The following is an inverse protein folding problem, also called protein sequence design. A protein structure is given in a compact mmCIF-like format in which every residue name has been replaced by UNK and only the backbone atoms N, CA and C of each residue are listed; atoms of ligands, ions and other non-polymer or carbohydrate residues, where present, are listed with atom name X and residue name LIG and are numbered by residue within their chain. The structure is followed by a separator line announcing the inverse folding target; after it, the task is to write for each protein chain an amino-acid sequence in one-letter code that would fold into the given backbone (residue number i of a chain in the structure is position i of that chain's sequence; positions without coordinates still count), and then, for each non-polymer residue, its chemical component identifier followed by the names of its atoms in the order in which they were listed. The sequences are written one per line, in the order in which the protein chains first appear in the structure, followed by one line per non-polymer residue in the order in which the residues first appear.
data_IF_303290545656
#
_entry.id   IF_303290545656
#
_cell.length_a   1.000
_cell.length_b   1.000
_cell.length_c   1.000
_cell.angle_alpha   90.00
_cell.angle_beta   90.00
_cell.angle_gamma   90.00
#
_symmetry.space_group_name_H-M   'P 1'
#
loop_
_entity.id
_entity.type
_entity.pdbx_description
1 polymer ?
#
# COMPACT_ATOMS: atom_id res chain seq x y z
N UNK A 1 -28.42 5.16 -7.37
CA UNK A 1 -26.47 5.16 -6.75
C UNK A 1 -26.36 5.40 -5.62
N UNK A 2 -25.88 4.95 -4.69
CA UNK A 2 -25.28 4.73 -3.60
C UNK A 2 -24.12 6.32 -3.54
N UNK A 3 -24.03 6.96 -2.48
CA UNK A 3 -23.07 7.90 -2.42
C UNK A 3 -21.93 7.27 -1.89
N UNK A 4 -21.89 6.01 -1.33
CA UNK A 4 -20.62 5.77 -0.72
C UNK A 4 -19.56 5.23 -1.31
N UNK A 5 -18.51 6.11 -1.36
CA UNK A 5 -17.01 5.92 -1.34
C UNK A 5 -16.61 4.95 -0.72
N UNK A 6 -15.21 4.08 -1.67
CA UNK A 6 -14.44 3.42 -0.49
C UNK A 6 -13.08 3.20 -1.30
N UNK A 7 -12.37 2.77 -0.12
CA UNK A 7 -10.68 2.66 -0.08
C UNK A 7 -10.23 1.59 -0.40
N UNK A 8 -9.61 1.24 -1.66
CA UNK A 8 -9.05 -0.01 -2.16
C UNK A 8 -7.42 -0.39 -1.81
N UNK A 9 -6.66 -1.02 -1.07
CA UNK A 9 -5.20 -1.41 -0.93
C UNK A 9 -5.20 -2.13 -2.16
N UNK A 10 -4.80 -2.18 -3.43
CA UNK A 10 -4.60 -3.07 -3.94
C UNK A 10 -3.39 -3.71 -3.96
N UNK A 11 -2.53 -4.91 -3.32
CA UNK A 11 -1.40 -5.22 -2.95
C UNK A 11 -1.28 -6.19 -3.97
N UNK A 12 0.90 -6.18 -4.28
CA UNK A 12 0.89 -7.17 -5.22
C UNK A 12 1.02 -8.99 -4.91
N UNK A 13 0.45 -9.12 -3.60
CA UNK A 13 0.13 -10.63 -3.06
C UNK A 13 -1.04 -10.51 -2.16
N UNK A 14 -1.73 -9.26 -1.30
CA UNK A 14 -3.19 -9.21 -1.19
C UNK A 14 -3.54 -7.61 -0.93
N UNK A 15 -4.89 -7.77 -0.82
CA UNK A 15 -5.25 -6.40 -1.17
C UNK A 15 -6.62 -6.38 0.14
N UNK A 16 -7.12 -5.52 0.34
CA UNK A 16 -7.55 -4.62 1.29
C UNK A 16 -8.64 -3.97 0.50
N UNK A 17 -10.29 -3.96 1.22
CA UNK A 17 -11.16 -2.93 0.97
C UNK A 17 -11.42 -2.46 2.17
N UNK A 18 -11.97 -0.94 2.78
CA UNK A 18 -12.29 -0.24 3.52
C UNK A 18 -13.38 0.81 3.43
N UNK A 19 -14.14 0.85 4.10
CA UNK A 19 -15.26 2.23 4.15
C UNK A 19 -14.98 2.91 5.33
N UNK A 20 -15.73 4.09 5.15
CA UNK A 20 -15.98 4.99 6.96
C UNK A 20 -17.49 4.72 6.81
N UNK A 21 -17.27 4.18 8.08
CA UNK A 21 -18.84 3.81 8.96
C UNK A 21 -18.44 4.95 10.22
N UNK A 22 -19.63 5.27 10.07
CA UNK A 22 -19.91 6.37 11.95
C UNK A 22 -18.36 7.08 12.17
N UNK A 23 -17.54 7.59 10.82
CA UNK A 23 -16.73 8.26 10.81
C UNK A 23 -15.53 7.80 11.09
N UNK A 24 -15.14 6.86 11.10
CA UNK A 24 -14.35 5.66 10.96
C UNK A 24 -14.05 4.71 10.12
N UNK A 25 -12.80 4.63 10.00
CA UNK A 25 -12.34 3.54 8.49
C UNK A 25 -12.57 2.21 8.98
N UNK A 26 -12.99 1.34 8.41
CA UNK A 26 -13.51 0.00 8.85
C UNK A 26 -13.05 -0.73 7.32
N UNK A 27 -12.35 -1.89 7.46
CA UNK A 27 -11.78 -3.07 6.51
C UNK A 27 -13.19 -4.09 6.38
N UNK A 28 -13.47 -4.12 5.48
CA UNK A 28 -14.51 -5.24 4.84
C UNK A 28 -14.05 -6.92 4.41
N UNK A 29 -14.64 -7.93 5.21
CA UNK A 29 -14.15 -9.02 4.91
C UNK A 29 -14.74 -9.57 3.73
N UNK A 30 -14.13 -10.62 3.55
CA UNK A 30 -14.81 -11.33 2.42
C UNK A 30 -15.47 -12.34 2.83
N UNK A 31 -16.72 -12.38 2.39
CA UNK A 31 -18.16 -13.05 3.03
C UNK A 31 -17.69 -14.39 3.54
N UNK A 32 -17.21 -15.58 2.27
CA UNK A 32 -16.55 -16.50 2.71
C UNK A 32 -15.48 -17.19 3.42
N UNK A 33 -14.27 -16.27 3.52
CA UNK A 33 -13.00 -16.28 4.40
C UNK A 33 -13.19 -15.57 5.67
N UNK A 34 -14.31 -14.75 5.64
CA UNK A 34 -14.40 -13.38 6.93
C UNK A 34 -12.93 -12.96 6.91
N UNK A 35 -11.89 -13.38 6.31
CA UNK A 35 -11.22 -12.31 6.19
C UNK A 35 -10.95 -10.67 5.54
N UNK A 36 -10.64 -9.91 5.75
CA UNK A 36 -10.28 -8.59 5.05
C UNK A 36 -9.33 -8.65 4.13
N UNK A 37 -8.57 -9.88 4.13
CA UNK A 37 -7.33 -9.98 3.09
C UNK A 37 -8.07 -10.79 2.00
N UNK A 38 -7.67 -10.17 0.86
CA UNK A 38 -8.53 -10.77 -0.51
C UNK A 38 -6.70 -10.94 -1.29
N UNK A 39 -6.38 -12.73 -1.19
CA UNK A 39 -5.25 -12.79 -2.29
C UNK A 39 -5.56 -12.03 -3.59
N UNK A 40 -4.40 -11.54 -3.81
CA UNK A 40 -4.23 -10.82 -5.44
C UNK A 40 -3.86 -11.76 -6.67
N UNK A 41 -4.34 -12.65 -6.77
CA UNK A 41 -4.26 -14.07 -7.85
C UNK A 41 -5.48 -14.23 -8.19
N UNK A 42 -5.32 -14.28 -9.70
CA UNK A 42 -6.20 -14.94 -10.66
C UNK A 42 -5.73 -16.61 -11.10
N UNK A 43 -7.46 -17.12 -11.16
CA UNK A 43 -6.65 -18.74 -11.75
C UNK A 43 -8.00 -19.02 -12.60
N UNK A 44 -7.47 -20.10 -13.88
CA UNK A 44 -8.83 -20.42 -14.15
C UNK A 44 -9.30 -21.85 -13.40
N UNK A 45 -10.63 -21.83 -13.55
CA UNK A 45 -11.08 -22.93 -12.91
C UNK A 45 -11.30 -24.47 -14.12
N UNK A 46 -11.37 -25.54 -13.28
CA UNK A 46 -11.58 -26.64 -14.14
C UNK A 46 -12.31 -26.72 -15.33
N UNK A 47 -13.36 -25.41 -15.29
CA UNK A 47 -15.26 -25.30 -16.05
C UNK A 47 -14.48 -24.12 -17.27
N UNK A 48 -13.72 -23.61 -17.08
CA UNK A 48 -12.92 -22.81 -18.27
C UNK A 48 -13.11 -21.26 -17.90
N UNK A 49 -13.60 -20.56 -16.51
CA UNK A 49 -14.08 -19.75 -16.10
C UNK A 49 -12.52 -19.08 -15.01
N UNK A 50 -12.50 -17.91 -14.63
CA UNK A 50 -11.11 -16.91 -14.74
C UNK A 50 -12.00 -16.60 -13.11
N UNK A 51 -11.34 -17.06 -11.78
CA UNK A 51 -11.35 -16.96 -11.14
C UNK A 51 -10.80 -16.06 -10.25
N UNK A 52 -11.15 -15.18 -9.32
CA UNK A 52 -10.13 -14.88 -8.01
C UNK A 52 -9.85 -14.75 -6.93
N UNK A 53 -9.33 -14.00 -6.07
CA UNK A 53 -8.83 -14.00 -4.73
C UNK A 53 -8.72 -15.31 -4.21
N UNK A 54 -9.95 -15.27 -3.21
CA UNK A 54 -9.36 -16.89 -2.26
C UNK A 54 -9.93 -17.89 -3.39
N UNK A 55 -11.05 -17.83 -4.07
CA UNK A 55 -11.48 -19.01 -4.56
C UNK A 55 -10.15 -19.22 -5.97
N UNK A 56 -9.26 -18.41 -6.18
CA UNK A 56 -8.54 -18.83 -7.04
C UNK A 56 -7.47 -19.74 -6.70
N UNK A 57 -7.31 -19.33 -5.09
CA UNK A 57 -6.40 -20.49 -4.70
C UNK A 57 -6.82 -21.88 -4.13
N UNK A 58 -8.13 -22.01 -3.99
CA UNK A 58 -9.07 -22.88 -3.77
C UNK A 58 -9.55 -23.62 -4.57
N UNK A 59 -10.31 -23.22 -5.98
CA UNK A 59 -10.50 -24.21 -7.16
C UNK A 59 -9.88 -23.91 -8.32
N UNK A 60 -8.75 -23.08 -8.28
CA UNK A 60 -8.30 -23.24 -9.76
C UNK A 60 -7.11 -23.82 -9.72
N UNK A 61 -6.97 -24.15 -10.85
CA UNK A 61 -5.77 -25.26 -11.44
C UNK A 61 -4.20 -25.22 -10.93
N UNK A 62 -4.08 -26.13 -10.69
CA UNK A 62 -2.59 -25.62 -9.91
C UNK A 62 -1.78 -25.12 -10.90
N UNK A 63 -1.31 -25.04 -12.40
CA UNK A 63 -0.80 -24.94 -13.22
C UNK A 63 -1.05 -23.54 -13.89
N UNK A 64 -2.29 -23.29 -13.84
CA UNK A 64 -2.83 -22.37 -14.08
C UNK A 64 -3.49 -21.08 -13.35
N UNK A 65 -2.26 -20.07 -12.44
CA UNK A 65 -2.35 -19.18 -11.66
C UNK A 65 -1.11 -18.19 -12.04
N UNK A 66 -1.85 -16.80 -11.96
CA UNK A 66 -1.34 -15.71 -12.11
C UNK A 66 -0.93 -15.20 -11.06
N UNK A 67 0.13 -14.53 -10.48
CA UNK A 67 0.07 -13.94 -9.43
C UNK A 67 0.89 -12.72 -9.61
N UNK A 68 1.05 -11.58 -8.50
CA UNK A 68 2.41 -10.74 -8.80
C UNK A 68 1.67 -9.49 -9.41
N UNK A 69 0.54 -10.08 -10.45
CA UNK A 69 0.65 -8.93 -11.43
C UNK A 69 0.75 -7.69 -11.38
N UNK A 70 0.45 -6.99 -10.00
CA UNK A 70 1.35 -5.69 -9.64
C UNK A 70 2.48 -5.12 -10.13
N UNK A 71 3.27 -5.91 -10.19
CA UNK A 71 4.64 -5.52 -10.66
C UNK A 71 4.94 -5.35 -12.17
N UNK A 72 3.99 -5.80 -12.91
CA UNK A 72 3.80 -5.50 -14.51
C UNK A 72 2.96 -4.58 -15.21
N UNK A 73 2.17 -4.21 -14.18
CA UNK A 73 1.27 -2.60 -14.60
C UNK A 73 2.08 -1.49 -15.09
N UNK A 74 1.54 -1.22 -16.14
CA UNK A 74 2.30 -0.42 -17.24
C UNK A 74 3.28 -1.30 -18.40
N UNK A 75 3.23 -2.32 -18.33
CA UNK A 75 4.03 -2.59 -19.61
C UNK A 75 3.10 -3.71 -20.17
N UNK A 76 3.56 -4.16 -21.25
CA UNK A 76 2.97 -4.54 -22.33
C UNK A 76 3.38 -5.88 -22.51
N UNK A 77 3.41 -6.73 -20.97
CA UNK A 77 3.91 -8.25 -20.37
C UNK A 77 1.92 -8.67 -20.73
N UNK A 78 2.31 -9.78 -21.31
CA UNK A 78 1.18 -11.23 -20.63
C UNK A 78 0.91 -11.89 -20.33
N UNK A 79 0.07 -12.26 -19.51
CA UNK A 79 0.19 -13.60 -18.86
C UNK A 79 -0.99 -14.84 -19.61
N UNK A 80 -0.89 -15.54 -19.92
CA UNK A 80 -1.57 -16.94 -20.25
C UNK A 80 -1.94 -17.67 -19.30
N UNK A 81 -3.61 -17.86 -19.63
CA UNK A 81 -4.02 -18.98 -19.12
C UNK A 81 -4.85 -19.56 -20.18
N UNK A 82 -4.73 -20.92 -20.28
CA UNK A 82 -4.96 -21.61 -21.36
C UNK A 82 -5.24 -20.73 -22.55
N UNK A 83 -6.40 -20.30 -23.00
CA UNK A 83 -6.84 -19.47 -23.90
C UNK A 83 -6.93 -18.09 -24.28
N UNK A 84 -7.25 -17.98 -22.56
CA UNK A 84 -6.95 -16.42 -22.06
C UNK A 84 -4.95 -15.61 -22.03
N UNK A 85 -5.27 -14.61 -22.76
CA UNK A 85 -3.81 -13.81 -22.71
C UNK A 85 -4.64 -12.39 -22.19
N UNK A 86 -3.88 -11.81 -21.30
CA UNK A 86 -4.65 -10.58 -20.22
C UNK A 86 -2.90 -10.09 -19.98
N UNK A 87 -3.58 -8.55 -19.80
CA UNK A 87 -2.44 -7.77 -19.77
C UNK A 87 -2.79 -7.45 -17.75
N UNK A 88 -1.20 -6.94 -17.69
CA UNK A 88 -1.16 -6.83 -15.80
C UNK A 88 -2.63 -6.05 -15.49
N UNK A 89 -3.09 -5.16 -15.99
CA UNK A 89 -4.39 -4.33 -15.63
C UNK A 89 -5.49 -5.13 -15.51
N UNK A 90 -5.54 -6.05 -16.85
CA UNK A 90 -6.67 -6.77 -17.08
C UNK A 90 -7.26 -8.06 -15.85
N UNK A 91 -5.66 -8.36 -15.08
CA UNK A 91 -5.64 -9.92 -14.16
C UNK A 91 -6.24 -8.77 -13.32
N UNK A 92 -5.84 -7.20 -12.65
CA UNK A 92 -5.93 -6.81 -11.48
C UNK A 92 -7.27 -6.24 -11.88
N UNK A 93 -8.01 -6.25 -12.87
CA UNK A 93 -9.46 -5.59 -13.12
C UNK A 93 -10.05 -7.12 -12.23
N UNK A 94 -9.99 -8.20 -12.68
CA UNK A 94 -10.21 -9.26 -11.95
C UNK A 94 -10.39 -9.68 -10.55
N UNK A 95 -9.41 -8.85 -10.04
CA UNK A 95 -8.92 -8.85 -7.79
C UNK A 95 -9.99 -8.11 -7.78
N UNK A 96 -9.87 -6.44 -8.54
CA UNK A 96 -10.84 -5.61 -7.87
C UNK A 96 -12.09 -5.62 -7.85
N UNK A 97 -12.73 -6.81 -9.25
CA UNK A 97 -14.00 -7.01 -9.79
C UNK A 97 -14.61 -8.15 -8.19
N UNK A 98 -13.87 -8.63 -7.73
CA UNK A 98 -13.94 -9.87 -6.89
C UNK A 98 -14.00 -9.39 -5.46
N UNK A 99 -13.35 -7.58 -5.19
CA UNK A 99 -13.06 -6.94 -4.18
C UNK A 99 -14.39 -6.18 -3.96
N UNK A 100 -15.03 -6.25 -5.10
CA UNK A 100 -15.92 -4.91 -5.02
C UNK A 100 -17.03 -5.87 -5.19
N UNK A 101 -17.21 -7.06 -5.37
CA UNK A 101 -18.71 -8.34 -5.37
C UNK A 101 -18.59 -8.52 -3.40
N UNK A 102 -17.59 -8.85 -3.00
CA UNK A 102 -17.48 -9.40 -2.21
C UNK A 102 -17.87 -8.14 -0.84
N UNK A 103 -17.26 -6.97 -1.28
CA UNK A 103 -17.66 -5.77 -0.35
C UNK A 103 -19.15 -4.98 -0.52
N UNK A 104 -19.67 -5.43 -1.50
CA UNK A 104 -21.29 -5.37 -1.66
C UNK A 104 -22.02 -6.36 -1.47
N UNK A 105 -21.86 -7.25 -1.55
CA UNK A 105 -22.19 -8.49 -0.55
C UNK A 105 -22.38 -8.57 0.58
N UNK A 106 -21.20 -8.06 1.69
CA UNK A 106 -21.30 -7.64 2.71
C UNK A 106 -21.87 -6.54 3.33
N UNK A 107 -22.32 -5.84 2.38
CA UNK A 107 -22.94 -4.14 2.99
C UNK A 107 -24.42 -4.32 2.50
N UNK A 108 -24.66 -4.73 1.38
CA UNK A 108 -26.27 -5.18 1.23
C UNK A 108 -25.96 -3.85 0.29
N UNK A 109 -25.43 -3.20 -0.24
CA UNK A 109 -25.47 -1.66 -1.51
C UNK A 109 -24.40 -1.68 -2.63
N UNK A 110 -24.97 -1.35 -3.53
CA UNK A 110 -23.66 -1.32 -4.79
C UNK A 110 -22.92 -0.34 -4.17
N UNK A 111 -21.47 -0.29 -4.72
CA UNK A 111 -20.13 0.38 -4.59
C UNK A 111 -19.29 0.61 -6.23
N UNK A 112 -19.60 2.43 -6.62
CA UNK A 112 -19.08 2.55 -7.56
C UNK A 112 -17.91 3.50 -7.54
N UNK A 113 -18.07 4.22 -6.76
CA UNK A 113 -16.36 5.10 -6.41
C UNK A 113 -15.72 4.71 -5.31
N UNK A 114 -14.34 4.44 -6.13
CA UNK A 114 -13.18 4.15 -5.12
C UNK A 114 -11.93 5.12 -4.85
N UNK A 115 -11.00 5.35 -3.65
CA UNK A 115 -10.03 5.81 -3.73
C UNK A 115 -9.19 4.51 -3.95
N UNK A 116 -7.90 4.44 -4.62
CA UNK A 116 -6.76 3.24 -5.06
C UNK A 116 -5.60 3.67 -4.77
N UNK A 117 -5.04 2.78 -3.73
CA UNK A 117 -3.70 3.20 -3.57
C UNK A 117 -2.75 2.50 -5.05
N UNK A 118 -1.55 3.26 -4.77
CA UNK A 118 -0.54 2.46 -5.67
C UNK A 118 0.89 3.45 -4.80
N UNK A 119 1.57 2.58 -5.26
CA UNK A 119 2.91 2.97 -4.90
C UNK A 119 3.88 3.96 -5.35
N UNK A 120 4.53 4.36 -3.78
CA UNK A 120 5.23 5.88 -4.38
C UNK A 120 5.94 6.23 -5.71
N UNK A 121 6.58 5.35 -5.97
CA UNK A 121 7.63 5.05 -7.44
C UNK A 121 6.61 4.80 -8.18
N UNK A 122 5.34 4.62 -8.65
CA UNK A 122 4.62 4.35 -9.97
C UNK A 122 4.76 5.90 -10.65
N UNK A 123 4.87 5.99 -11.75
CA UNK A 123 4.87 7.22 -12.82
C UNK A 123 3.51 6.96 -13.73
N UNK A 124 3.83 7.44 -14.71
CA UNK A 124 2.35 7.89 -15.54
C UNK A 124 1.75 6.57 -16.30
N UNK A 125 2.79 5.40 -16.69
CA UNK A 125 2.09 4.25 -17.23
C UNK A 125 1.33 3.65 -16.81
N UNK A 126 1.64 3.05 -15.44
CA UNK A 126 1.50 2.25 -14.05
C UNK A 126 0.40 2.34 -13.32
N UNK A 127 0.24 4.40 -13.38
CA UNK A 127 -1.24 4.65 -12.40
C UNK A 127 -1.74 4.79 -13.73
N UNK A 128 -1.82 5.10 -14.66
CA UNK A 128 -2.85 4.68 -15.60
C UNK A 128 -3.65 3.41 -16.02
N UNK A 129 -2.27 2.63 -15.74
CA UNK A 129 -2.68 0.55 -15.92
C UNK A 129 -3.62 0.56 -14.88
N UNK A 130 -3.73 1.31 -13.95
CA UNK A 130 -4.16 0.97 -12.50
C UNK A 130 -5.73 1.73 -12.62
N UNK A 131 -5.77 3.02 -12.99
CA UNK A 131 -6.93 3.52 -13.14
C UNK A 131 -7.98 3.00 -14.40
N UNK A 132 -7.64 2.13 -15.15
CA UNK A 132 -8.30 1.18 -16.44
C UNK A 132 -8.66 -0.09 -15.90
N UNK A 133 -7.64 -0.75 -14.90
CA UNK A 133 -7.81 -2.00 -14.23
C UNK A 133 -9.18 -1.86 -12.79
N UNK A 134 -9.61 -0.24 -12.75
CA UNK A 134 -10.45 0.24 -11.80
C UNK A 134 -11.82 0.13 -12.71
N UNK A 135 -11.59 0.62 -14.12
CA UNK A 135 -12.57 1.22 -14.98
C UNK A 135 -13.16 -0.71 -15.45
N UNK A 136 -12.56 -1.28 -15.99
CA UNK A 136 -12.89 -2.76 -16.10
C UNK A 136 -13.69 -3.73 -15.03
N UNK A 137 -12.63 -3.18 -13.93
CA UNK A 137 -14.16 -3.91 -12.64
C UNK A 137 -15.27 -3.17 -12.72
N UNK A 138 -15.55 -1.67 -13.59
CA UNK A 138 -17.13 -1.21 -12.71
C UNK A 138 -16.64 -0.48 -11.65
N UNK A 139 -15.67 0.10 -11.85
CA UNK A 139 -15.49 1.27 -10.50
C UNK A 139 -14.87 1.88 -11.15
N UNK A 140 -15.28 3.47 -10.74
CA UNK A 140 -15.28 5.35 -10.97
C UNK A 140 -13.85 5.11 -9.98
N UNK A 141 -12.86 5.58 -10.46
CA UNK A 141 -11.95 5.68 -9.74
C UNK A 141 -11.90 7.68 -9.15
N UNK A 142 -11.93 7.87 -8.17
CA UNK A 142 -11.96 9.30 -7.59
C UNK A 142 -10.36 9.84 -7.75
N UNK A 143 -9.55 9.20 -7.34
CA UNK A 143 -8.22 9.36 -7.11
C UNK A 143 -7.52 8.06 -6.37
N UNK A 144 -6.23 7.93 -7.37
CA UNK A 144 -5.03 7.52 -6.92
C UNK A 144 -4.63 8.16 -5.75
N UNK A 145 -4.18 7.02 -4.94
CA UNK A 145 -3.06 7.82 -3.62
C UNK A 145 -1.96 6.85 -3.88
N UNK A 146 -0.80 7.62 -3.18
CA UNK A 146 0.18 6.83 -2.93
C UNK A 146 0.62 5.90 -1.38
N UNK A 147 0.54 4.78 -1.70
CA UNK A 147 0.49 3.82 -0.49
C UNK A 147 1.04 4.49 1.20
N UNK A 148 2.17 5.31 0.98
CA UNK A 148 2.99 5.76 1.77
C UNK A 148 1.77 7.03 2.42
N UNK A 149 1.59 7.80 1.90
CA UNK A 149 0.53 8.71 2.02
C UNK A 149 -0.74 7.92 2.71
N UNK A 150 -1.35 7.36 2.09
CA UNK A 150 -2.55 6.38 2.78
C UNK A 150 -2.20 5.83 3.80
N UNK A 151 -0.97 5.23 4.11
CA UNK A 151 -0.31 5.03 5.46
C UNK A 151 -0.68 6.31 6.88
N UNK A 152 0.06 7.38 6.27
CA UNK A 152 0.06 8.19 6.64
C UNK A 152 -1.45 8.82 7.45
N UNK A 153 -2.21 9.27 6.72
CA UNK A 153 -3.44 9.31 6.92
C UNK A 153 -3.52 8.36 8.06
N UNK A 154 -3.81 6.74 7.71
CA UNK A 154 -3.88 6.17 8.87
C UNK A 154 -3.70 6.17 10.26
N UNK A 155 -2.66 6.94 10.44
CA UNK A 155 -1.63 6.79 11.37
C UNK A 155 -2.01 8.53 11.78
N UNK A 156 -3.40 8.86 11.70
CA UNK A 156 -3.65 10.59 12.31
C UNK A 156 -2.30 11.58 11.84
N UNK A 157 -1.99 10.88 11.15
CA UNK A 157 -0.36 12.58 10.43
C UNK A 157 -1.02 13.53 10.30
N UNK A 158 -1.74 13.37 9.02
CA UNK A 158 -2.62 14.63 8.63
C UNK A 158 -3.55 15.96 9.81
N UNK A 159 -3.37 14.79 10.87
CA UNK A 159 -4.04 16.08 12.22
C UNK A 159 -2.81 16.06 13.13
N UNK A 160 -1.87 16.10 12.81
CA UNK A 160 -0.70 16.91 13.53
C UNK A 160 -0.57 17.90 13.31
N UNK A 161 -0.48 19.17 13.49
CA UNK A 161 0.17 20.55 13.99
C UNK A 161 1.39 21.09 13.55
N UNK A 162 2.33 19.34 13.81
CA UNK A 162 4.05 19.80 13.55
C UNK A 162 4.17 19.27 12.37
N UNK A 163 5.21 19.84 11.87
CA UNK A 163 5.39 20.02 10.60
C UNK A 163 6.62 19.14 10.71
N UNK A 164 6.50 17.74 9.63
CA UNK A 164 7.88 16.94 10.07
C UNK A 164 7.91 15.91 8.74
N UNK A 165 9.53 15.13 8.60
CA UNK A 165 9.43 14.19 8.00
C UNK A 165 9.71 12.73 8.79
N UNK A 166 8.90 11.88 7.79
CA UNK A 166 8.56 10.98 8.34
C UNK A 166 8.67 9.55 7.14
N UNK A 167 9.19 8.36 7.63
CA UNK A 167 9.73 7.31 6.85
C UNK A 167 9.20 6.28 6.75
N UNK A 168 8.16 5.65 5.57
CA UNK A 168 7.59 4.64 5.66
C UNK A 168 8.28 3.65 5.09
N UNK A 169 8.02 2.53 5.62
CA UNK A 169 8.58 1.00 5.83
C UNK A 169 7.83 0.26 5.28
N UNK A 170 7.24 -0.07 3.70
CA UNK A 170 6.49 -1.31 3.27
C UNK A 170 6.68 -2.08 2.67
N UNK A 171 7.84 -1.89 1.81
CA UNK A 171 8.28 -3.04 0.84
C UNK A 171 9.48 -3.12 0.55
N UNK A 172 11.03 -2.89 1.16
CA UNK A 172 12.59 -3.32 0.46
C UNK A 172 12.58 -1.43 0.00
N UNK A 173 11.78 -0.70 -0.15
CA UNK A 173 11.72 0.63 -0.49
C UNK A 173 11.69 1.51 0.28
N UNK A 174 12.25 2.58 1.28
CA UNK A 174 11.62 3.45 1.76
C UNK A 174 11.74 4.12 1.60
N UNK A 175 10.42 5.34 2.12
CA UNK A 175 9.48 6.36 1.23
C UNK A 175 9.82 7.46 2.39
N UNK A 176 10.36 8.79 2.50
CA UNK A 176 10.26 9.97 3.23
C UNK A 176 9.07 10.57 2.27
N UNK A 177 8.25 11.11 3.72
CA UNK A 177 6.98 11.76 3.53
C UNK A 177 7.29 12.82 4.71
N UNK A 178 6.23 14.04 4.06
CA UNK A 178 6.48 15.41 4.53
C UNK A 178 5.31 15.41 5.25
N UNK A 179 4.83 16.04 6.21
CA UNK A 179 3.34 16.10 6.48
C UNK A 179 4.28 18.25 6.80
N UNK A 180 2.70 18.58 6.60
CA UNK A 180 3.11 20.65 6.40
C UNK A 180 1.20 20.30 6.93
N UNK A 181 1.13 20.06 8.35
CA UNK A 181 -0.36 20.32 8.97
C UNK A 181 -1.34 18.82 8.01
N UNK A 182 -2.51 19.61 7.53
CA UNK A 182 -3.16 18.82 6.97
C UNK A 182 -2.58 18.12 5.59
N UNK A 183 -1.55 18.77 4.73
CA UNK A 183 -0.75 18.09 3.59
C UNK A 183 -0.27 17.09 4.40
N UNK A 184 -0.17 16.42 3.52
CA UNK A 184 1.07 14.98 3.35
C UNK A 184 1.27 14.77 1.88
N UNK A 185 2.66 14.71 1.63
CA UNK A 185 3.02 14.27 0.36
C UNK A 185 4.18 13.17 0.31
N UNK A 186 5.12 12.69 -0.55
CA UNK A 186 5.96 11.82 -0.76
C UNK A 186 7.05 13.07 -1.09
N UNK A 187 8.49 13.13 -0.35
CA UNK A 187 9.17 13.38 -0.80
C UNK A 187 10.43 12.46 -1.92
N UNK A 188 10.65 11.39 -1.44
CA UNK A 188 11.52 10.87 -1.83
C UNK A 188 11.47 9.57 -1.68
N UNK A 189 11.28 8.37 -2.91
CA UNK A 189 11.07 6.93 -2.59
C UNK A 189 12.65 6.01 -3.20
N UNK A 190 13.00 5.39 -2.45
CA UNK A 190 14.45 4.72 -2.74
C UNK A 190 14.59 3.88 -4.02
N UNK A 191 15.91 4.76 -4.25
CA UNK A 191 16.48 4.80 -5.60
C UNK A 191 18.10 5.49 -5.36
N UNK A 192 18.90 5.47 -6.55
CA UNK A 192 20.05 5.93 -6.61
C UNK A 192 20.15 7.45 -6.24
N UNK A 193 18.88 8.37 -6.01
CA UNK A 193 19.07 9.66 -5.32
C UNK A 193 18.82 9.58 -3.90
N UNK A 194 18.42 8.51 -2.95
CA UNK A 194 17.72 8.13 -1.92
C UNK A 194 19.59 8.47 -1.12
N UNK A 195 20.48 8.30 -1.52
CA UNK A 195 21.84 8.35 -0.62
C UNK A 195 22.47 9.13 -0.93
N UNK A 196 21.83 9.84 -2.23
CA UNK A 196 22.74 11.57 -2.46
C UNK A 196 21.82 12.97 -1.31
N UNK A 197 20.67 12.77 -0.92
CA UNK A 197 20.11 13.32 -0.24
C UNK A 197 18.71 12.85 1.39
N UNK A 198 19.74 11.85 1.18
CA UNK A 198 19.55 11.33 2.71
C UNK A 198 21.00 11.66 3.75
N UNK A 199 21.51 12.18 3.75
CA UNK A 199 22.51 12.95 4.50
C UNK A 199 22.03 13.35 5.60
N UNK A 200 21.17 13.35 6.20
CA UNK A 200 20.51 13.30 7.45
C UNK A 200 19.84 12.52 8.26
N UNK A 201 19.62 11.36 7.47
CA UNK A 201 18.63 9.91 7.53
C UNK A 201 19.90 9.03 8.73
N UNK A 202 19.36 8.37 9.47
CA UNK A 202 20.31 7.27 9.84
C UNK A 202 20.35 6.20 9.34
N UNK A 203 21.68 5.54 9.00
CA UNK A 203 21.36 4.40 8.01
C UNK A 203 20.86 2.73 8.83
N UNK A 204 20.09 2.57 7.90
CA UNK A 204 19.28 1.20 8.60
C UNK A 204 19.92 0.44 9.32
N UNK A 205 21.38 0.19 8.43
CA UNK A 205 21.80 -1.18 8.92
C UNK A 205 22.28 -0.51 10.39
N UNK A 206 22.33 0.21 11.08
CA UNK A 206 22.66 0.54 12.22
C UNK A 206 21.58 0.18 13.46
N UNK A 207 19.89 0.27 13.08
CA UNK A 207 18.71 0.11 13.88
C UNK A 207 18.33 -1.07 13.88
N UNK A 208 18.65 -2.29 13.24
CA UNK A 208 19.00 -4.13 12.94
C UNK A 208 19.91 -4.83 13.16
N UNK A 209 20.70 -3.84 14.36
CA UNK A 209 21.78 -5.72 15.16
C UNK A 209 22.62 -6.17 14.15
N UNK A 210 22.73 -5.73 12.87
CA UNK A 210 23.69 -6.61 11.95
C UNK A 210 24.84 -6.16 11.89
N UNK A 211 25.85 -7.36 12.26
CA UNK A 211 26.70 -7.19 12.44
C UNK A 211 27.62 -6.68 10.93
N UNK A 212 28.56 -5.41 11.46
CA UNK A 212 29.44 -4.49 10.56
C UNK A 212 30.37 -5.07 9.52
N UNK A 213 30.30 -5.35 8.37
CA UNK A 213 31.07 -5.76 7.22
C UNK A 213 32.02 -4.28 7.19
N UNK A 214 33.26 -3.63 8.06
CA UNK A 214 34.35 -2.71 7.07
C UNK A 214 33.78 -1.59 7.22
N UNK A 215 34.09 -0.42 7.92
CA UNK A 215 33.45 0.91 7.67
C UNK A 215 35.03 1.59 6.87
N UNK A 216 34.91 2.41 6.36
CA UNK A 216 35.90 3.37 5.87
C UNK A 216 35.73 4.66 6.76
N UNK A 217 37.22 5.46 7.10
CA UNK A 217 37.23 5.96 7.47
C UNK A 217 36.93 7.84 7.52
N UNK A 218 36.03 8.22 9.03
CA UNK A 218 35.22 9.41 8.95
C UNK A 218 35.84 10.83 8.54
N UNK A 219 35.20 11.44 7.38
CA UNK A 219 35.33 12.55 8.19
C UNK A 219 34.33 13.26 8.67
N UNK A 220 34.65 14.46 9.17
CA UNK A 220 33.74 15.49 10.04
C UNK A 220 32.61 16.28 9.54
N UNK A 221 31.44 16.02 10.07
CA UNK A 221 30.95 17.55 9.31
C UNK A 221 29.41 16.52 9.16
N UNK A 222 28.60 17.55 9.61
CA UNK A 222 26.87 17.71 8.83
C UNK A 222 26.40 16.39 9.71
N UNK A 223 25.56 16.51 10.92
CA UNK A 223 24.89 16.47 11.99
C UNK A 223 23.32 16.80 11.29
N UNK A 224 22.44 16.09 10.75
CA UNK A 224 20.87 16.10 10.53
C UNK A 224 20.38 17.30 11.99
N UNK A 225 19.35 18.11 11.53
CA UNK A 225 18.59 19.00 13.12
C UNK A 225 18.24 17.87 14.03
N UNK A 226 18.50 18.04 15.25
CA UNK A 226 17.59 17.25 15.85
C UNK A 226 16.28 17.09 16.04
N UNK A 227 15.51 15.83 15.74
CA UNK A 227 13.99 15.93 15.80
C UNK A 227 13.26 15.72 14.66
N UNK A 228 13.25 14.31 13.89
CA UNK A 228 12.36 13.80 13.67
C UNK A 228 11.55 12.33 13.82
N UNK A 229 10.39 12.05 14.18
CA UNK A 229 10.22 10.78 14.58
C UNK A 229 10.05 10.13 13.01
N UNK A 230 10.88 8.72 13.58
CA UNK A 230 10.74 8.14 12.76
C UNK A 230 9.80 6.83 12.70
N UNK A 231 8.61 6.73 12.20
CA UNK A 231 7.33 6.19 12.12
C UNK A 231 7.70 4.84 11.07
N UNK A 232 7.49 3.25 12.13
CA UNK A 232 7.43 1.95 11.23
C UNK A 232 6.15 1.71 10.93
N UNK A 233 5.84 1.76 9.32
CA UNK A 233 4.47 0.99 9.37
C UNK A 233 4.15 -0.57 8.54
N UNK A 234 3.09 -0.68 9.64
CA UNK A 234 3.14 -2.12 9.02
C UNK A 234 2.78 -2.78 7.44
N UNK A 235 3.02 -3.94 6.68
CA UNK A 235 3.23 -4.06 5.19
C UNK A 235 1.50 -3.69 4.79
N UNK A 236 0.76 -3.72 5.62
CA UNK A 236 -0.96 -3.03 5.34
C UNK A 236 -1.06 -1.69 6.22
N UNK A 237 -1.62 -0.41 5.73
CA UNK A 237 -2.17 0.15 6.72
C UNK A 237 -3.71 0.39 6.64
N UNK A 238 -4.11 -0.46 6.81
CA UNK A 238 -5.38 -0.92 7.38
C UNK A 238 -5.75 -2.36 8.53
N UNK A 239 -4.49 -2.77 8.47
CA UNK A 239 -4.29 -4.06 9.57
C UNK A 239 -3.93 -3.39 10.94
N UNK A 240 -4.36 -2.27 11.41
CA UNK A 240 -3.69 -1.36 12.62
C UNK A 240 -4.47 -1.59 13.36
N UNK A 241 -5.28 -2.77 14.16
CA UNK A 241 -6.31 -2.63 15.05
C UNK A 241 -5.44 -2.11 16.47
N UNK A 242 -4.26 -2.36 16.53
CA UNK A 242 -3.64 -2.85 18.14
C UNK A 242 -2.11 -2.47 18.27
N UNK A 243 -1.42 -2.00 17.52
CA UNK A 243 -0.03 -1.35 17.63
C UNK A 243 0.36 -0.67 18.19
N UNK A 244 1.17 -0.33 19.41
CA UNK A 244 1.49 0.89 19.69
C UNK A 244 2.47 1.67 19.28
N UNK A 245 1.70 3.00 18.98
CA UNK A 245 3.17 4.22 18.21
C UNK A 245 4.44 4.01 19.13
N UNK A 246 5.14 3.42 18.55
CA UNK A 246 6.86 3.90 19.06
C UNK A 246 7.02 5.09 18.63
N UNK A 247 6.57 5.99 19.52
CA UNK A 247 7.05 7.26 19.89
C UNK A 247 8.40 7.37 20.58
N UNK A 248 9.16 7.88 19.79
CA UNK A 248 10.81 7.87 20.74
C UNK A 248 10.17 9.32 21.51
N UNK A 249 9.78 9.45 22.64
CA UNK A 249 9.75 10.26 23.43
C UNK A 249 11.00 11.14 23.88
N UNK A 250 11.13 12.55 23.44
CA UNK A 250 12.28 13.10 23.92
C UNK A 250 12.23 13.09 25.69
N UNK A 251 13.32 12.32 26.01
CA UNK A 251 13.51 12.72 27.33
C UNK A 251 14.26 14.00 27.43
N UNK A 252 12.90 14.77 28.18
CA UNK A 252 13.35 16.00 28.63
C UNK A 252 14.61 15.70 30.17
N UNK A 253 14.81 16.60 29.87
CA UNK A 253 16.38 16.63 30.72
C UNK A 253 14.89 17.55 32.25
N UNK A 254 14.82 16.60 33.16
CA UNK A 254 14.53 17.85 34.15
C UNK A 254 15.87 18.60 35.46
N UNK A 255 15.42 19.96 35.01
CA UNK A 255 16.63 20.50 35.61
C UNK A 255 16.35 21.02 37.00
N UNK A 256 16.73 20.31 37.75
CA UNK A 256 16.63 20.58 39.03
C UNK A 256 18.02 21.76 39.40
N UNK A 257 16.82 22.71 39.93
CA UNK A 257 18.24 24.15 40.21
C UNK A 257 19.05 23.71 41.23
#
# INVERSE_FOLDING_TARGET
MSDLSFGIDLGTSTSIVSVIQNGRPQSIGDPQTKSAIVPSVVALSRRGELLAGQQAIDDGMPDAKIREAKRDMGKEKKFSLAEHSLLPEEVAALVLKKIKANAEQALGVELDRAVITVPAYFDDLPRRATERAARLAGITPLRLISEPVAAAMAYGIDRLDDEGVLACWRSLRPTAIRSLGARISTKLSCGSRWRRQASGFPDPGLALGMPSRKRPKRRKGLYPPKRSPILWCPPSPWSVATSPILRLRSLGRSSSA
#
